data_IF_391337394670
#
_entry.id   IF_391337394670
#
_cell.length_a   1.000
_cell.length_b   1.000
_cell.length_c   1.000
_cell.angle_alpha   90.00
_cell.angle_beta   90.00
_cell.angle_gamma   90.00
#
_symmetry.space_group_name_H-M   'P 1'
#
loop_
_entity.id
_entity.type
_entity.pdbx_description
1 polymer ?
#
# COMPACT_ATOMS: atom_id res chain seq x y z
N UNK A 1 -15.71 -106.81 55.85
CA UNK A 1 -13.89 -106.49 56.26
C UNK A 1 -13.36 -107.46 56.63
N UNK A 2 -13.03 -107.46 55.59
CA UNK A 2 -11.89 -109.16 56.13
C UNK A 2 -10.30 -108.75 57.03
N UNK A 3 -10.46 -109.74 57.72
CA UNK A 3 -10.09 -109.95 59.55
C UNK A 3 -8.35 -110.11 57.98
N UNK A 4 -7.70 -109.47 57.68
CA UNK A 4 -6.11 -110.18 57.17
C UNK A 4 -5.70 -109.40 58.82
N UNK A 5 -4.53 -110.50 59.00
CA UNK A 5 -3.77 -110.55 60.21
C UNK A 5 -2.46 -110.17 59.57
N UNK A 6 -3.13 -108.87 59.36
CA UNK A 6 -1.50 -108.48 59.02
C UNK A 6 -0.67 -108.21 59.86
N UNK A 7 0.47 -108.58 59.61
CA UNK A 7 2.08 -108.06 60.10
C UNK A 7 2.35 -106.76 60.24
N UNK A 8 2.37 -106.55 61.46
CA UNK A 8 2.51 -104.76 61.83
C UNK A 8 3.55 -104.53 60.81
N UNK A 9 4.36 -104.75 60.04
CA UNK A 9 5.40 -104.33 58.64
C UNK A 9 4.50 -104.14 57.68
N UNK A 10 3.60 -104.66 57.12
CA UNK A 10 2.51 -105.33 56.47
C UNK A 10 1.37 -103.91 56.21
N UNK A 11 1.14 -103.00 57.39
CA UNK A 11 0.04 -102.43 58.20
C UNK A 11 0.67 -101.00 57.53
N UNK A 12 2.09 -100.70 58.13
CA UNK A 12 3.28 -99.95 58.00
C UNK A 12 3.18 -99.69 56.32
N UNK A 13 3.27 -100.32 55.77
CA UNK A 13 3.66 -100.50 54.32
C UNK A 13 2.30 -100.18 53.59
N UNK A 14 0.95 -100.15 53.86
CA UNK A 14 0.22 -99.70 53.26
C UNK A 14 -0.38 -98.61 54.03
N UNK A 15 0.14 -98.23 55.12
CA UNK A 15 0.00 -96.69 55.17
C UNK A 15 1.11 -95.66 54.82
N UNK A 16 1.94 -96.32 54.39
CA UNK A 16 2.97 -95.48 54.28
C UNK A 16 2.42 -95.38 52.56
N UNK A 17 1.95 -95.94 51.85
CA UNK A 17 1.57 -96.16 50.44
C UNK A 17 0.14 -95.12 50.54
N UNK A 18 -0.39 -95.22 51.37
CA UNK A 18 -1.60 -94.11 51.79
C UNK A 18 -0.86 -92.70 51.61
N UNK A 19 -0.26 -92.59 52.51
CA UNK A 19 0.55 -91.54 52.76
C UNK A 19 1.08 -91.17 51.44
N UNK A 20 1.61 -91.34 50.73
CA UNK A 20 2.69 -90.97 49.37
C UNK A 20 1.29 -91.00 48.38
N UNK A 21 0.24 -91.55 48.17
CA UNK A 21 -0.79 -91.36 47.46
C UNK A 21 -1.68 -90.01 47.76
N UNK A 22 -1.71 -90.00 49.04
CA UNK A 22 -2.22 -88.45 49.38
C UNK A 22 -1.01 -86.94 49.01
N UNK A 23 0.00 -87.43 49.26
CA UNK A 23 0.84 -85.97 48.80
C UNK A 23 1.08 -85.75 47.25
N UNK A 24 0.75 -86.90 46.85
CA UNK A 24 0.58 -87.07 45.46
C UNK A 24 0.09 -86.56 44.83
N UNK A 25 -2.01 -86.54 45.31
CA UNK A 25 -2.78 -86.10 44.80
C UNK A 25 -2.66 -84.47 45.45
N UNK A 26 -2.15 -84.41 46.24
CA UNK A 26 -2.14 -82.80 47.21
C UNK A 26 -1.30 -82.01 45.78
N UNK A 27 0.07 -82.61 45.96
CA UNK A 27 1.17 -81.98 44.49
C UNK A 27 0.44 -81.64 43.18
N UNK A 28 -0.52 -82.45 42.23
CA UNK A 28 -1.44 -82.57 41.66
C UNK A 28 -2.32 -81.21 41.90
N UNK A 29 -2.54 -81.26 42.95
CA UNK A 29 -4.10 -80.32 42.99
C UNK A 29 -3.60 -78.93 43.51
N UNK A 30 -2.37 -78.58 43.62
CA UNK A 30 -1.56 -77.42 43.80
C UNK A 30 -1.15 -77.30 42.49
N UNK A 31 -0.79 -77.79 41.89
CA UNK A 31 -0.09 -77.67 40.31
C UNK A 31 -1.77 -77.34 39.64
N UNK A 32 -2.77 -77.89 39.80
CA UNK A 32 -3.87 -77.48 39.27
C UNK A 32 -3.76 -76.12 39.20
N UNK A 33 -3.79 -75.44 40.70
CA UNK A 33 -4.41 -74.57 41.28
C UNK A 33 -3.49 -73.52 40.73
N UNK A 34 -2.13 -73.22 40.73
CA UNK A 34 -1.24 -72.98 40.08
C UNK A 34 -1.53 -72.45 38.88
N UNK A 35 -1.59 -73.35 37.81
CA UNK A 35 -1.82 -73.04 36.36
C UNK A 35 -3.21 -72.37 36.34
N UNK A 36 -4.52 -72.57 36.69
CA UNK A 36 -5.44 -72.25 36.67
C UNK A 36 -5.02 -69.93 37.34
N UNK A 37 -4.91 -70.14 38.37
CA UNK A 37 -3.91 -68.98 38.71
C UNK A 37 -2.93 -68.44 37.54
N UNK A 38 -2.13 -68.99 36.88
CA UNK A 38 -1.31 -68.39 35.97
C UNK A 38 -2.61 -67.63 35.04
N UNK A 39 -3.22 -68.89 34.48
CA UNK A 39 -4.73 -68.25 33.15
C UNK A 39 -5.58 -67.59 33.90
N UNK A 40 -6.04 -67.16 35.03
CA UNK A 40 -6.35 -66.15 35.24
C UNK A 40 -5.94 -64.57 35.48
N UNK A 41 -4.59 -64.75 35.83
CA UNK A 41 -3.54 -63.73 35.69
C UNK A 41 -3.12 -63.28 34.22
N UNK A 42 -3.02 -64.07 33.19
CA UNK A 42 -2.97 -63.67 31.95
C UNK A 42 -4.23 -63.35 31.88
N UNK A 43 -5.29 -63.47 31.80
CA UNK A 43 -6.36 -62.90 31.04
C UNK A 43 -6.60 -61.61 31.61
N UNK A 44 -6.36 -61.97 33.02
CA UNK A 44 -6.73 -59.65 33.07
C UNK A 44 -5.48 -59.17 32.87
N UNK A 45 -4.35 -59.22 32.78
CA UNK A 45 -3.15 -58.96 31.59
C UNK A 45 -3.48 -58.52 30.24
N UNK A 46 -3.88 -59.49 29.72
CA UNK A 46 -5.16 -59.25 28.07
C UNK A 46 -6.29 -58.15 28.67
N UNK A 47 -7.02 -58.59 29.22
CA UNK A 47 -8.21 -57.41 29.50
C UNK A 47 -7.75 -56.15 29.88
N UNK A 48 -6.06 -55.61 30.51
CA UNK A 48 -6.00 -54.64 31.07
C UNK A 48 -5.31 -53.88 29.36
N UNK A 49 -4.98 -54.73 28.78
CA UNK A 49 -4.15 -54.28 27.39
C UNK A 49 -5.02 -53.78 26.54
N UNK A 50 -6.51 -54.54 26.41
CA UNK A 50 -7.27 -53.98 25.09
C UNK A 50 -7.67 -52.96 25.64
N UNK A 51 -8.21 -52.71 27.08
CA UNK A 51 -8.65 -51.11 27.61
C UNK A 51 -7.83 -50.23 27.54
N UNK A 52 -6.31 -50.77 27.48
CA UNK A 52 -5.48 -49.80 27.13
C UNK A 52 -5.78 -49.00 25.73
N UNK A 53 -5.65 -49.86 24.85
CA UNK A 53 -5.35 -50.31 23.42
C UNK A 53 -6.69 -49.24 23.00
N UNK A 54 -7.92 -49.08 23.45
CA UNK A 54 -9.05 -48.68 22.85
C UNK A 54 -9.09 -47.41 23.40
N UNK A 55 -8.69 -46.90 24.90
CA UNK A 55 -8.78 -45.78 25.55
C UNK A 55 -7.33 -45.16 24.37
N UNK A 56 -6.36 -45.66 23.98
CA UNK A 56 -5.40 -44.49 22.87
C UNK A 56 -6.44 -44.40 21.68
N UNK A 57 -6.82 -45.91 21.53
CA UNK A 57 -7.93 -45.59 19.78
C UNK A 57 -8.33 -44.17 20.04
N UNK A 58 -9.17 -44.48 21.23
CA UNK A 58 -10.23 -43.24 21.25
C UNK A 58 -9.97 -41.63 21.00
N UNK A 59 -8.84 -41.67 22.39
CA UNK A 59 -7.98 -40.45 22.46
C UNK A 59 -7.45 -40.04 20.78
N UNK A 60 -6.56 -40.83 20.07
CA UNK A 60 -6.75 -40.77 18.65
C UNK A 60 -7.78 -40.03 17.91
N UNK A 61 -8.45 -40.94 17.84
CA UNK A 61 -10.02 -40.40 17.16
C UNK A 61 -10.55 -39.10 17.93
N UNK A 62 -10.53 -38.35 18.62
CA UNK A 62 -10.96 -37.85 19.16
C UNK A 62 -9.78 -36.27 18.81
N UNK A 63 -8.84 -36.48 18.83
CA UNK A 63 -7.25 -35.81 18.52
C UNK A 63 -7.52 -35.78 17.01
N UNK A 64 -7.93 -36.58 16.03
CA UNK A 64 -7.48 -36.33 14.66
C UNK A 64 -8.90 -35.12 14.46
N UNK A 65 -10.42 -35.82 14.89
CA UNK A 65 -11.15 -34.59 14.66
C UNK A 65 -11.24 -33.71 15.44
N UNK A 66 -10.30 -33.16 16.65
CA UNK A 66 -10.17 -31.94 17.05
C UNK A 66 -9.24 -31.20 16.21
N UNK A 67 -8.26 -32.03 15.24
CA UNK A 67 -7.47 -31.20 14.20
C UNK A 67 -8.10 -30.76 13.14
N UNK A 68 -8.97 -31.74 12.86
CA UNK A 68 -9.97 -31.43 11.39
C UNK A 68 -10.69 -30.38 11.56
N UNK A 69 -11.73 -29.79 12.99
CA UNK A 69 -12.48 -28.86 13.31
C UNK A 69 -11.45 -27.78 13.06
N UNK A 70 -10.19 -27.51 14.00
CA UNK A 70 -9.39 -26.43 13.79
C UNK A 70 -8.89 -26.35 12.20
N UNK A 71 -8.59 -27.16 11.55
CA UNK A 71 -8.55 -26.93 9.97
C UNK A 71 -9.54 -26.13 9.42
N UNK A 72 -10.91 -26.76 9.65
CA UNK A 72 -11.79 -26.29 8.90
C UNK A 72 -12.25 -24.87 9.25
N UNK A 73 -11.79 -24.14 10.88
CA UNK A 73 -12.05 -23.30 11.31
C UNK A 73 -11.14 -22.23 10.36
N UNK A 74 -9.90 -22.32 10.36
CA UNK A 74 -8.67 -21.71 10.23
C UNK A 74 -9.00 -21.48 8.54
N UNK A 75 -9.28 -22.31 7.54
CA UNK A 75 -10.28 -22.31 6.46
C UNK A 75 -11.06 -20.97 6.08
N UNK A 76 -11.81 -21.29 7.08
CA UNK A 76 -13.47 -20.97 7.02
C UNK A 76 -13.16 -18.97 7.39
N UNK A 77 -12.10 -19.20 8.20
CA UNK A 77 -11.49 -17.82 8.83
C UNK A 77 -10.87 -17.21 7.45
N UNK A 78 -9.98 -17.92 6.91
CA UNK A 78 -9.06 -17.58 5.60
C UNK A 78 -10.07 -17.08 4.58
N UNK A 79 -11.02 -17.47 4.51
CA UNK A 79 -12.11 -17.26 3.38
C UNK A 79 -12.72 -16.08 3.94
N UNK A 80 -12.91 -15.85 4.95
CA UNK A 80 -13.63 -14.30 5.52
C UNK A 80 -12.68 -13.12 5.18
N UNK A 81 -11.28 -13.51 5.68
CA UNK A 81 -10.36 -12.39 5.55
C UNK A 81 -10.33 -11.95 3.74
N UNK A 82 -10.18 -13.14 3.15
CA UNK A 82 -10.31 -12.72 1.93
C UNK A 82 -11.29 -11.92 1.17
N UNK A 83 -12.88 -12.47 1.61
CA UNK A 83 -13.71 -11.60 1.22
C UNK A 83 -13.83 -10.25 1.70
N UNK A 84 -12.96 -9.86 2.99
CA UNK A 84 -13.50 -8.66 3.59
C UNK A 84 -12.13 -7.79 2.88
N UNK A 85 -10.93 -8.20 2.44
CA UNK A 85 -10.17 -7.78 1.65
C UNK A 85 -10.25 -7.84 0.40
N UNK A 86 -11.03 -8.37 -0.16
CA UNK A 86 -11.70 -8.01 -1.75
C UNK A 86 -12.76 -7.08 -2.27
N UNK A 87 -13.36 -7.10 -0.44
CA UNK A 87 -14.76 -5.76 -0.88
C UNK A 87 -13.93 -4.34 -0.46
N UNK A 88 -12.41 -4.72 0.47
CA UNK A 88 -11.99 -3.11 0.84
C UNK A 88 -11.44 -2.84 -0.35
N UNK A 89 -10.74 -3.90 -1.06
CA UNK A 89 -10.34 -3.30 -2.07
C UNK A 89 -11.21 -2.54 -3.33
N UNK A 90 -12.21 -3.39 -3.51
CA UNK A 90 -13.32 -3.08 -4.48
C UNK A 90 -13.49 -1.66 -4.01
N UNK A 91 -14.24 -1.22 -2.74
CA UNK A 91 -14.53 0.03 -2.13
C UNK A 91 -13.62 0.77 -2.32
N UNK A 92 -12.39 0.78 -2.58
CA UNK A 92 -11.00 1.77 -2.23
C UNK A 92 -11.11 2.00 -3.80
N UNK A 93 -11.44 1.33 -4.46
CA UNK A 93 -11.49 1.54 -6.40
C UNK A 93 -12.81 2.17 -6.25
N UNK A 94 -13.68 2.05 -5.81
CA UNK A 94 -15.17 2.83 -6.15
C UNK A 94 -14.84 4.08 -5.74
N UNK A 95 -14.58 4.48 -4.08
CA UNK A 95 -14.27 5.74 -3.70
C UNK A 95 -13.00 6.25 -4.71
N UNK A 96 -12.23 6.11 -5.15
CA UNK A 96 -11.07 6.66 -6.43
C UNK A 96 -11.49 6.67 -7.85
N UNK A 97 -12.62 5.97 -8.24
CA UNK A 97 -13.63 6.18 -9.64
C UNK A 97 -14.71 7.92 -8.85
N UNK A 98 -15.49 7.43 -8.10
CA UNK A 98 -15.91 8.31 -7.87
C UNK A 98 -15.09 10.19 -6.64
N UNK A 99 -14.24 9.81 -6.39
CA UNK A 99 -13.55 11.41 -6.91
C UNK A 99 -12.89 11.78 -7.73
N UNK A 100 -12.59 10.79 -8.92
CA UNK A 100 -12.16 11.25 -10.25
C UNK A 100 -13.74 11.78 -11.01
N UNK A 101 -14.26 11.20 -11.04
CA UNK A 101 -15.59 11.42 -11.58
C UNK A 101 -15.85 13.06 -10.61
N UNK A 102 -16.63 12.92 -9.57
CA UNK A 102 -16.47 14.56 -9.09
C UNK A 102 -15.39 15.53 -9.78
N UNK A 103 -14.09 15.63 -9.33
CA UNK A 103 -13.03 16.25 -10.11
C UNK A 103 -13.56 16.85 -11.48
N UNK A 104 -13.79 15.50 -12.66
CA UNK A 104 -13.93 15.76 -14.01
C UNK A 104 -15.35 17.04 -13.76
N UNK A 105 -16.33 16.45 -13.25
CA UNK A 105 -17.70 17.44 -12.99
C UNK A 105 -16.90 18.60 -12.83
N UNK A 106 -16.78 19.02 -11.40
CA UNK A 106 -15.69 20.27 -11.14
C UNK A 106 -15.00 21.06 -12.26
N UNK A 107 -14.46 20.47 -13.25
CA UNK A 107 -13.45 20.79 -13.83
C UNK A 107 -14.44 21.29 -14.98
N UNK A 108 -15.19 20.81 -15.05
CA UNK A 108 -16.48 21.35 -16.62
C UNK A 108 -17.25 22.76 -16.03
N UNK A 109 -17.37 22.04 -15.25
CA UNK A 109 -17.92 23.41 -14.60
C UNK A 109 -17.05 24.88 -14.61
N UNK A 110 -15.27 24.74 -13.75
CA UNK A 110 -14.58 25.97 -14.29
C UNK A 110 -14.24 25.90 -15.06
N UNK A 111 -14.33 25.06 -16.27
CA UNK A 111 -14.19 25.38 -17.55
C UNK A 111 -15.28 26.42 -18.76
N UNK A 112 -16.55 25.98 -18.06
CA UNK A 112 -17.78 26.51 -18.19
C UNK A 112 -17.72 27.89 -17.66
N UNK A 113 -17.47 28.37 -16.54
CA UNK A 113 -17.81 29.57 -15.92
C UNK A 113 -16.82 30.65 -16.37
N UNK A 114 -15.20 29.91 -16.64
CA UNK A 114 -13.81 30.76 -17.86
C UNK A 114 -14.98 31.16 -18.51
N UNK A 115 -15.39 29.97 -19.92
CA UNK A 115 -15.73 30.63 -21.32
C UNK A 115 -16.65 31.83 -20.69
N UNK A 116 -17.68 31.19 -20.12
CA UNK A 116 -18.49 32.12 -20.05
C UNK A 116 -18.05 34.14 -19.48
N UNK A 117 -17.31 34.11 -18.82
CA UNK A 117 -16.65 35.08 -18.01
C UNK A 117 -16.29 35.81 -19.51
N UNK A 118 -14.99 34.92 -20.38
CA UNK A 118 -14.33 35.47 -21.33
C UNK A 118 -15.05 35.88 -22.67
N UNK A 119 -16.70 35.13 -22.40
CA UNK A 119 -17.51 35.55 -23.23
C UNK A 119 -18.14 37.19 -22.87
N UNK A 120 -18.26 37.26 -21.90
CA UNK A 120 -19.10 38.53 -21.23
C UNK A 120 -17.92 39.83 -21.45
N UNK A 121 -16.99 39.48 -21.26
CA UNK A 121 -15.64 40.40 -21.56
C UNK A 121 -15.30 40.83 -22.90
N UNK A 122 -15.71 40.27 -23.55
CA UNK A 122 -15.82 40.36 -25.06
C UNK A 122 -16.77 40.72 -25.69
N UNK A 123 -17.94 40.83 -24.87
CA UNK A 123 -19.20 42.03 -25.27
C UNK A 123 -18.54 42.88 -24.42
N UNK A 124 -18.61 42.98 -23.18
CA UNK A 124 -17.71 44.62 -23.14
C UNK A 124 -16.93 45.22 -23.74
N UNK A 125 -15.64 44.53 -24.36
CA UNK A 125 -15.16 45.11 -25.27
C UNK A 125 -15.90 45.47 -26.10
N UNK A 126 -16.78 45.42 -26.67
CA UNK A 126 -17.40 44.86 -28.24
C UNK A 126 -18.35 46.24 -27.70
N UNK A 127 -18.80 46.42 -26.80
CA UNK A 127 -19.62 47.84 -26.29
C UNK A 127 -18.95 48.98 -25.86
N UNK A 128 -17.65 48.85 -25.46
CA UNK A 128 -16.73 49.86 -25.30
C UNK A 128 -16.23 50.17 -26.48
N UNK A 129 -15.83 49.68 -27.55
CA UNK A 129 -15.21 49.95 -28.74
C UNK A 129 -16.66 50.70 -29.61
N UNK A 130 -18.08 50.32 -29.47
CA UNK A 130 -19.17 51.05 -29.97
C UNK A 130 -18.85 52.33 -29.35
N UNK A 131 -19.44 52.18 -28.16
CA UNK A 131 -19.62 53.40 -27.56
C UNK A 131 -18.28 54.62 -27.49
N UNK A 132 -17.05 54.34 -27.96
CA UNK A 132 -15.89 55.04 -28.53
C UNK A 132 -16.11 55.63 -29.66
N UNK A 133 -16.90 54.87 -30.45
CA UNK A 133 -16.89 55.11 -31.89
C UNK A 133 -17.86 56.17 -32.31
N UNK A 134 -19.24 55.89 -31.22
CA UNK A 134 -20.36 56.55 -31.18
C UNK A 134 -20.05 58.14 -30.77
N UNK A 135 -19.34 57.99 -29.55
CA UNK A 135 -18.74 59.32 -28.74
C UNK A 135 -17.56 60.24 -29.76
N UNK A 136 -16.85 59.54 -29.89
CA UNK A 136 -15.71 60.24 -31.43
C UNK A 136 -17.02 60.95 -32.54
N UNK A 137 -17.87 59.93 -33.01
CA UNK A 137 -19.22 60.49 -34.07
C UNK A 137 -19.94 62.00 -33.39
N UNK A 138 -20.03 61.93 -32.33
CA UNK A 138 -20.73 62.91 -31.58
C UNK A 138 -19.62 64.13 -31.24
N UNK A 139 -18.34 64.02 -31.00
CA UNK A 139 -17.40 64.93 -30.77
C UNK A 139 -17.52 65.62 -32.27
N UNK A 140 -16.94 64.62 -32.89
CA UNK A 140 -17.05 65.20 -34.59
C UNK A 140 -18.14 65.63 -34.56
N UNK A 141 -19.40 65.66 -35.04
CA UNK A 141 -20.38 66.72 -34.97
C UNK A 141 -20.50 67.86 -34.20
N UNK A 142 -20.20 67.63 -33.18
CA UNK A 142 -20.30 68.79 -31.94
C UNK A 142 -18.99 69.96 -32.92
N UNK A 143 -17.52 69.20 -33.22
CA UNK A 143 -16.70 70.29 -33.11
C UNK A 143 -17.12 70.90 -34.96
N UNK A 144 -18.16 70.28 -35.99
CA UNK A 144 -18.38 70.72 -37.06
C UNK A 144 -19.25 72.00 -36.64
N UNK A 145 -19.70 71.51 -36.11
CA UNK A 145 -21.46 72.90 -35.68
C UNK A 145 -20.32 74.24 -35.28
N UNK A 146 -19.22 73.75 -34.46
CA UNK A 146 -18.70 74.67 -33.33
C UNK A 146 -17.98 75.17 -34.11
N UNK A 147 -17.50 74.60 -35.25
CA UNK A 147 -16.50 75.22 -36.39
C UNK A 147 -17.05 76.30 -37.23
N UNK A 148 -18.01 76.23 -37.90
CA UNK A 148 -18.51 77.67 -38.16
C UNK A 148 -18.77 78.94 -37.56
N UNK A 149 -18.84 78.44 -35.91
CA UNK A 149 -19.11 79.51 -35.22
C UNK A 149 -18.05 80.21 -34.43
N UNK A 150 -16.20 79.32 -34.64
CA UNK A 150 -15.14 80.02 -34.69
C UNK A 150 -15.01 81.14 -35.17
N UNK A 151 -14.08 82.19 -34.15
CA UNK A 151 -13.66 83.42 -34.95
C UNK A 151 -12.56 82.88 -35.36
N UNK A 152 -12.37 83.65 -36.21
CA UNK A 152 -10.95 83.63 -37.29
C UNK A 152 -9.88 83.77 -36.01
N UNK A 153 -8.97 82.40 -36.32
CA UNK A 153 -8.08 82.60 -35.55
C UNK A 153 -6.93 84.28 -35.58
N UNK A 154 -7.05 85.26 -34.80
CA UNK A 154 -6.06 86.16 -35.20
C UNK A 154 -4.65 85.63 -35.21
N UNK A 155 -3.52 85.62 -35.91
CA UNK A 155 -2.40 85.08 -36.42
C UNK A 155 -1.40 85.87 -35.39
N UNK A 156 -1.62 85.05 -34.10
CA UNK A 156 -0.59 85.75 -33.21
C UNK A 156 0.59 84.92 -32.75
N UNK A 157 1.42 84.33 -33.76
CA UNK A 157 2.45 84.05 -33.78
C UNK A 157 3.82 84.93 -32.97
N UNK A 158 3.29 85.23 -31.93
CA UNK A 158 4.53 86.04 -30.99
C UNK A 158 5.67 85.34 -30.32
N UNK A 159 6.56 85.20 -30.88
CA UNK A 159 7.35 84.39 -29.83
C UNK A 159 8.28 85.47 -29.55
N UNK A 160 9.34 85.32 -28.26
CA UNK A 160 10.34 86.10 -27.37
C UNK A 160 11.58 85.24 -27.93
N UNK A 161 12.44 86.62 -28.67
CA UNK A 161 14.04 86.03 -29.18
C UNK A 161 14.95 87.00 -28.60
N UNK A 162 15.38 86.55 -27.86
CA UNK A 162 17.04 87.57 -27.30
C UNK A 162 15.91 88.66 -26.58
N UNK A 163 14.86 88.63 -25.69
CA UNK A 163 14.47 89.36 -25.09
C UNK A 163 13.29 90.32 -25.67
N UNK A 164 13.09 90.28 -26.61
CA UNK A 164 12.49 91.30 -27.82
C UNK A 164 11.34 90.62 -28.23
N UNK A 165 10.02 90.76 -27.72
CA UNK A 165 8.70 90.68 -28.96
C UNK A 165 8.67 90.33 -30.50
N UNK A 166 8.84 89.24 -30.97
CA UNK A 166 9.10 89.95 -32.59
C UNK A 166 7.94 88.68 -32.99
N UNK A 167 7.35 89.11 -33.93
CA UNK A 167 6.03 88.16 -34.25
C UNK A 167 6.76 87.57 -35.66
N UNK A 168 6.44 86.23 -35.27
CA UNK A 168 7.17 84.99 -36.44
C UNK A 168 6.06 85.23 -37.39
N UNK A 169 6.42 85.47 -38.82
CA UNK A 169 5.60 85.63 -40.34
C UNK A 169 6.05 84.01 -40.42
N UNK A 170 4.85 83.67 -40.44
CA UNK A 170 4.42 82.33 -40.94
C UNK A 170 5.35 80.83 -40.48
N UNK A 171 3.97 80.20 -40.20
CA UNK A 171 4.81 78.49 -40.07
C UNK A 171 5.84 77.86 -40.74
N UNK A 172 6.33 78.13 -41.74
CA UNK A 172 7.68 78.13 -42.49
C UNK A 172 8.79 78.73 -41.42
N UNK A 173 8.68 79.45 -40.84
CA UNK A 173 9.78 80.53 -40.06
C UNK A 173 10.31 79.46 -39.22
N UNK A 174 10.61 78.14 -39.15
CA UNK A 174 11.38 77.32 -38.14
C UNK A 174 13.02 78.20 -38.49
N UNK A 175 13.77 78.38 -37.86
CA UNK A 175 15.52 78.50 -37.92
C UNK A 175 15.91 77.11 -38.39
N UNK A 176 16.84 76.99 -38.87
CA UNK A 176 17.21 75.61 -39.58
C UNK A 176 17.87 75.51 -37.97
N UNK A 177 17.80 74.06 -37.58
CA UNK A 177 18.52 73.78 -36.24
C UNK A 177 20.48 74.23 -36.45
N UNK A 178 21.16 74.71 -35.67
CA UNK A 178 22.54 74.89 -35.37
C UNK A 178 22.75 73.55 -35.27
N UNK A 179 22.17 71.94 -35.19
CA UNK A 179 22.66 71.05 -35.15
C UNK A 179 21.88 70.00 -35.86
N UNK A 180 22.02 69.25 -36.57
CA UNK A 180 21.18 68.08 -37.20
C UNK A 180 22.00 66.96 -36.83
N UNK A 181 21.37 66.22 -35.88
CA UNK A 181 22.19 64.91 -35.60
C UNK A 181 22.75 63.54 -36.60
N UNK A 182 23.94 63.64 -36.94
CA UNK A 182 23.87 62.27 -38.00
C UNK A 182 23.46 61.34 -38.24
N UNK A 183 23.63 60.86 -36.87
CA UNK A 183 22.88 59.26 -36.66
C UNK A 183 21.31 59.37 -36.82
N UNK A 184 20.80 58.73 -38.07
CA UNK A 184 19.48 58.50 -38.18
C UNK A 184 19.05 57.04 -36.86
N UNK A 185 17.86 57.56 -36.48
CA UNK A 185 17.43 56.84 -35.09
C UNK A 185 17.74 56.05 -35.38
N UNK A 186 18.08 54.71 -34.92
CA UNK A 186 18.25 52.89 -35.44
C UNK A 186 17.10 52.49 -34.62
N UNK A 187 16.44 51.63 -35.07
CA UNK A 187 14.94 50.75 -34.66
C UNK A 187 15.94 50.56 -33.18
N UNK A 188 15.64 50.35 -32.01
CA UNK A 188 15.53 49.79 -30.97
C UNK A 188 16.12 48.18 -31.24
N UNK A 189 17.00 47.50 -31.22
CA UNK A 189 16.87 46.18 -31.06
C UNK A 189 16.23 45.63 -30.48
N UNK A 190 15.01 44.85 -30.51
CA UNK A 190 14.12 44.18 -30.09
C UNK A 190 14.81 42.48 -29.35
N UNK A 191 14.41 42.44 -28.25
CA UNK A 191 15.13 41.17 -28.03
C UNK A 191 15.03 40.16 -28.53
N UNK A 192 15.53 39.14 -29.17
CA UNK A 192 14.56 37.90 -29.12
C UNK A 192 14.13 37.07 -27.83
N UNK A 193 12.65 36.67 -28.11
CA UNK A 193 11.84 36.13 -27.41
C UNK A 193 12.88 35.33 -27.04
N UNK A 194 12.71 35.18 -25.53
CA UNK A 194 13.85 33.53 -24.81
C UNK A 194 13.11 32.15 -25.31
N UNK A 195 14.27 31.73 -26.11
CA UNK A 195 14.02 30.36 -26.46
C UNK A 195 13.34 30.01 -25.62
N UNK A 196 12.10 29.20 -25.45
CA UNK A 196 11.50 28.18 -25.11
C UNK A 196 12.67 27.23 -24.37
N UNK A 197 13.19 27.08 -23.46
CA UNK A 197 13.49 25.75 -23.09
C UNK A 197 12.83 25.01 -23.42
N UNK A 198 12.52 23.68 -24.12
CA UNK A 198 12.17 22.55 -24.30
C UNK A 198 12.50 21.92 -23.03
N UNK A 199 12.28 21.71 -21.85
CA UNK A 199 12.26 21.35 -20.76
C UNK A 199 11.58 20.07 -20.99
N UNK A 200 12.51 19.05 -22.19
CA UNK A 200 12.19 17.84 -21.13
C UNK A 200 12.40 17.66 -19.38
N UNK A 201 11.47 16.80 -19.38
CA UNK A 201 10.73 16.59 -17.70
C UNK A 201 11.85 15.62 -17.55
N UNK A 202 13.11 15.60 -17.29
CA UNK A 202 13.97 14.37 -16.67
C UNK A 202 14.00 15.01 -15.73
N UNK A 203 13.14 14.28 -14.56
CA UNK A 203 13.09 14.35 -12.94
C UNK A 203 15.09 14.68 -12.55
N UNK A 204 15.44 15.47 -11.88
CA UNK A 204 16.61 15.41 -11.52
C UNK A 204 16.18 16.46 -9.96
N UNK A 205 16.23 15.25 -8.79
CA UNK A 205 15.90 15.63 -7.04
C UNK A 205 17.16 16.86 -6.71
N UNK A 206 16.15 17.67 -5.90
CA UNK A 206 16.97 18.61 -4.92
C UNK A 206 17.39 17.95 -4.19
N UNK A 207 18.51 18.20 -3.33
CA UNK A 207 18.83 17.54 -2.53
C UNK A 207 18.91 18.53 -1.43
N UNK A 208 18.48 17.94 0.06
CA UNK A 208 18.57 18.63 1.34
C UNK A 208 19.85 18.41 2.34
N UNK A 209 20.04 19.36 2.75
CA UNK A 209 21.60 19.38 3.79
C UNK A 209 21.19 18.18 4.81
N UNK A 210 22.15 17.60 5.05
CA UNK A 210 22.34 16.66 5.87
C UNK A 210 22.67 16.54 7.67
N UNK A 211 21.44 17.14 8.46
CA UNK A 211 22.01 16.62 9.29
C UNK A 211 21.58 15.64 10.24
N UNK A 212 23.02 14.59 10.51
CA UNK A 212 23.29 13.52 10.94
C UNK A 212 22.92 13.39 12.45
N UNK A 213 21.75 13.21 12.95
CA UNK A 213 22.03 12.26 14.64
C UNK A 213 20.77 11.24 14.70
N UNK A 214 21.04 10.46 14.64
CA UNK A 214 20.27 9.45 14.45
C UNK A 214 20.76 8.11 14.91
N UNK A 215 20.78 7.81 16.25
CA UNK A 215 20.58 5.82 16.78
C UNK A 215 20.30 5.08 15.58
N UNK A 216 20.89 4.39 15.67
CA UNK A 216 21.26 3.00 15.23
C UNK A 216 20.31 1.96 15.96
N UNK A 217 19.03 1.29 15.53
CA UNK A 217 18.56 0.06 15.67
C UNK A 217 19.24 -1.26 15.42
N UNK A 218 19.69 -2.13 16.26
CA UNK A 218 20.59 -3.06 16.30
C UNK A 218 20.00 -4.20 15.69
N UNK A 219 19.96 -4.86 14.29
CA UNK A 219 19.29 -5.65 13.81
C UNK A 219 20.62 -7.05 13.87
N UNK A 220 20.50 -8.24 14.94
CA UNK A 220 21.88 -9.21 15.23
C UNK A 220 21.40 -10.00 14.09
N UNK A 221 23.04 -10.35 13.48
CA UNK A 221 23.38 -11.37 12.84
C UNK A 221 22.59 -12.59 13.23
N UNK A 222 21.83 -13.32 12.17
CA UNK A 222 21.90 -15.00 12.62
C UNK A 222 23.35 -15.47 12.00
N UNK A 223 24.21 -15.84 12.79
CA UNK A 223 25.24 -16.70 12.86
C UNK A 223 24.73 -18.16 12.18
N UNK A 224 25.40 -18.94 11.31
CA UNK A 224 25.72 -19.53 10.51
C UNK A 224 26.78 -20.37 10.68
N UNK A 225 26.65 -22.00 11.36
CA UNK A 225 27.79 -22.02 11.86
C UNK A 225 28.66 -22.65 10.64
N UNK A 226 30.31 -22.71 10.89
CA UNK A 226 31.12 -23.15 9.64
C UNK A 226 31.19 -24.68 9.98
N UNK A 227 31.04 -25.81 8.89
CA UNK A 227 30.82 -27.24 8.97
C UNK A 227 32.23 -27.38 8.20
N UNK A 228 32.99 -27.08 8.71
CA UNK A 228 34.39 -27.86 8.24
C UNK A 228 34.80 -28.92 9.41
N UNK A 229 35.02 -30.38 9.24
CA UNK A 229 35.64 -31.41 9.88
C UNK A 229 35.69 -32.54 8.68
N UNK A 230 36.96 -32.43 8.60
CA UNK A 230 37.68 -33.41 7.35
C UNK A 230 38.15 -34.81 8.31
N UNK A 231 37.37 -35.63 8.79
CA UNK A 231 38.35 -37.19 9.23
C UNK A 231 37.36 -38.16 8.73
N UNK A 232 38.68 -38.92 7.56
CA UNK A 232 38.77 -40.23 7.58
C UNK A 232 37.52 -41.69 7.31
N UNK A 233 37.18 -42.20 6.05
CA UNK A 233 37.85 -43.44 6.11
C UNK A 233 36.67 -44.04 6.25
N UNK A 234 36.85 -44.76 4.85
CA UNK A 234 36.99 -46.79 4.45
C UNK A 234 35.64 -46.66 3.40
N UNK A 235 36.71 -47.19 1.70
CA UNK A 235 37.13 -47.75 1.14
C UNK A 235 35.75 -49.03 1.34
N UNK A 236 35.16 -49.55 0.44
CA UNK A 236 34.45 -50.95 -0.13
C UNK A 236 35.19 -50.96 -1.19
N UNK A 237 35.87 -52.17 -1.54
CA UNK A 237 36.82 -52.87 -2.67
C UNK A 237 35.32 -54.14 -2.85
N UNK A 238 35.40 -54.06 -3.62
CA UNK A 238 34.73 -55.59 -4.86
C UNK A 238 35.87 -56.40 -4.20
#
# INVERSE_FOLDING_TARGET
MENLNLTPWEAWLLHKEREGRVELQRKISEQLKQEEELLKEQQHKEKKKLLAEEQRKEWVRKKKEQERKEKEERLLKEQRDKEAEERGRISAQEKGKEKYQAWLRKKKMEEQERKRKEKEQEEKSLTEEREKKDKASQVFKEWLEQAKNKPRPVLNSYGYVNGKLTGYYDASSYPAPAFYNPIPWKPIPVPPPPKEATKNVSAKKKKRPVSSQSYRPNVRSINKPKDNLHVAGRILKR
#
